data_IF_984227823008
#
_entry.id   IF_984227823008
#
_cell.length_a   1.000
_cell.length_b   1.000
_cell.length_c   1.000
_cell.angle_alpha   90.00
_cell.angle_beta   90.00
_cell.angle_gamma   90.00
#
_symmetry.space_group_name_H-M   'P 1'
#
loop_
_entity.id
_entity.type
_entity.pdbx_description
1 polymer ?
#
# COMPACT_ATOMS: atom_id res chain seq x y z
N UNK A 1 15.91 -10.64 7.08
CA UNK A 1 15.37 -10.74 5.61
C UNK A 1 14.50 -9.36 5.59
N UNK A 2 14.31 -8.41 4.50
CA UNK A 2 13.76 -7.46 3.47
C UNK A 2 12.65 -7.84 3.36
N UNK A 3 11.70 -7.28 3.56
CA UNK A 3 9.78 -7.40 3.20
C UNK A 3 9.74 -5.88 2.24
N UNK A 4 8.81 -6.03 1.17
CA UNK A 4 8.61 -5.00 0.39
C UNK A 4 6.80 -5.11 0.45
N UNK A 5 6.37 -4.04 0.66
CA UNK A 5 4.85 -3.31 1.29
C UNK A 5 4.32 -3.37 -0.10
N UNK A 6 3.49 -3.63 -1.22
CA UNK A 6 2.99 -3.12 -2.44
C UNK A 6 1.38 -2.60 -1.41
N UNK A 7 1.24 -1.44 -1.45
CA UNK A 7 -0.23 -0.95 -1.08
C UNK A 7 -0.97 -0.54 -1.93
N UNK A 8 -2.38 -1.35 -1.86
CA UNK A 8 -3.21 -1.03 -2.34
C UNK A 8 -3.37 -1.00 -3.82
N UNK A 9 -2.51 -1.32 -4.93
CA UNK A 9 -2.61 -1.39 -6.38
C UNK A 9 -3.93 -2.36 -6.81
N UNK A 10 -5.25 -1.58 -6.58
CA UNK A 10 -6.30 -2.05 -6.82
C UNK A 10 -6.90 -1.29 -7.82
N UNK A 11 -7.65 -1.86 -8.87
CA UNK A 11 -8.42 -1.36 -10.01
C UNK A 11 -9.38 -0.47 -9.63
N UNK A 12 -9.74 -0.13 -8.69
CA UNK A 12 -10.94 1.15 -8.17
C UNK A 12 -9.78 2.57 -7.95
N UNK A 13 -8.31 2.33 -7.68
CA UNK A 13 -7.69 2.91 -7.44
C UNK A 13 -6.57 3.64 -8.68
N UNK A 14 -6.63 3.17 -9.82
CA UNK A 14 -5.98 3.11 -10.88
C UNK A 14 -6.97 3.72 -12.05
N UNK A 15 -8.07 2.91 -12.21
CA UNK A 15 -8.75 3.08 -13.32
C UNK A 15 -9.76 3.36 -13.02
N UNK A 16 -10.49 3.10 -12.22
CA UNK A 16 -11.93 2.61 -11.07
C UNK A 16 -12.60 4.13 -10.69
N UNK A 17 -12.73 3.97 -9.78
CA UNK A 17 -13.68 4.82 -9.70
C UNK A 17 -13.01 5.96 -8.57
N UNK A 18 -11.93 5.51 -8.07
CA UNK A 18 -11.08 6.37 -7.58
C UNK A 18 -9.74 6.67 -8.24
N UNK A 19 -9.64 6.11 -9.58
CA UNK A 19 -8.85 6.07 -10.79
C UNK A 19 -7.83 7.59 -10.95
N UNK A 20 -6.25 7.81 -11.14
CA UNK A 20 -6.16 8.82 -10.99
C UNK A 20 -5.08 8.98 -12.57
N UNK A 21 -4.07 9.75 -13.05
CA UNK A 21 -3.40 9.33 -14.07
C UNK A 21 -1.84 9.25 -13.46
N UNK A 22 -1.97 9.73 -12.30
CA UNK A 22 -0.61 9.42 -11.27
C UNK A 22 -0.82 7.95 -10.92
N UNK A 23 -1.95 7.11 -10.41
CA UNK A 23 -1.59 5.94 -10.19
C UNK A 23 -1.55 4.91 -11.20
N UNK A 24 -2.08 5.73 -12.25
CA UNK A 24 -1.73 4.45 -13.98
C UNK A 24 -0.48 4.67 -14.18
N UNK A 25 0.42 5.51 -13.76
CA UNK A 25 1.86 6.05 -14.30
C UNK A 25 3.10 5.40 -13.29
N UNK A 26 2.28 4.82 -12.33
CA UNK A 26 3.29 3.72 -11.56
C UNK A 26 3.56 2.62 -11.31
N UNK A 27 2.42 2.00 -11.89
CA UNK A 27 2.15 0.37 -12.54
C UNK A 27 3.09 -0.34 -12.58
N UNK A 28 3.95 0.16 -13.63
CA UNK A 28 4.87 -0.53 -14.24
C UNK A 28 6.20 -0.33 -13.33
N UNK A 29 6.32 0.58 -12.50
CA UNK A 29 7.50 1.13 -11.59
C UNK A 29 7.25 -0.12 -10.57
N UNK A 30 5.95 -0.34 -10.17
CA UNK A 30 5.74 -1.18 -8.84
C UNK A 30 5.75 -2.73 -9.14
N UNK A 31 5.21 -3.12 -10.69
CA UNK A 31 5.92 -4.80 -10.88
C UNK A 31 7.33 -4.79 -11.46
N UNK A 32 7.94 -3.97 -11.84
CA UNK A 32 9.57 -3.63 -12.25
C UNK A 32 10.34 -4.11 -10.46
N UNK A 33 9.67 -2.96 -9.52
CA UNK A 33 10.08 -3.32 -7.91
C UNK A 33 9.74 -5.04 -7.55
N UNK A 34 8.47 -5.20 -7.77
CA UNK A 34 8.24 -6.64 -7.44
C UNK A 34 8.85 -7.71 -7.71
N UNK A 35 9.20 -7.71 -9.40
CA UNK A 35 9.79 -8.66 -10.09
C UNK A 35 11.70 -8.69 -9.59
N UNK A 36 12.48 -7.19 -9.46
CA UNK A 36 13.61 -7.55 -8.69
C UNK A 36 13.97 -7.41 -7.16
N UNK A 37 12.48 -7.25 -6.19
CA UNK A 37 12.65 -7.38 -5.24
C UNK A 37 13.40 -9.11 -4.21
N UNK A 38 14.37 -8.35 -3.72
CA UNK A 38 15.44 -9.57 -2.42
C UNK A 38 15.12 -9.80 -1.61
N UNK A 39 13.65 -10.59 -1.11
CA UNK A 39 12.40 -10.14 -0.20
C UNK A 39 11.81 -11.07 -0.24
N UNK A 40 10.69 -10.68 0.98
CA UNK A 40 9.54 -11.24 0.85
C UNK A 40 8.28 -9.92 0.51
N UNK A 41 7.57 -10.26 0.07
CA UNK A 41 6.56 -9.46 -0.46
C UNK A 41 4.81 -10.02 0.02
N UNK A 42 4.63 -8.40 0.30
CA UNK A 42 3.22 -8.45 1.22
C UNK A 42 2.17 -7.33 -0.11
N UNK A 43 0.97 -7.93 -0.63
CA UNK A 43 0.06 -6.96 -0.94
C UNK A 43 -1.16 -6.94 -0.01
N UNK A 44 -1.17 -5.72 0.33
CA UNK A 44 -2.59 -5.16 1.06
C UNK A 44 -3.69 -4.99 -0.39
N UNK A 45 -4.63 -5.10 0.31
CA UNK A 45 -6.00 -4.55 -0.49
C UNK A 45 -6.99 -3.72 0.51
N UNK A 46 -6.81 -2.45 0.07
CA UNK A 46 -8.44 -1.95 0.88
C UNK A 46 -9.92 -2.46 0.69
N UNK A 47 -10.21 -3.04 1.63
CA UNK A 47 -11.57 -3.76 1.47
C UNK A 47 -12.61 -3.54 2.31
N UNK A 48 -13.77 -2.83 1.54
CA UNK A 48 -15.03 -2.07 2.36
C UNK A 48 -15.68 -3.53 1.95
N UNK A 49 -17.53 -2.80 2.58
CA UNK A 49 -18.43 -3.97 2.25
C UNK A 49 -19.44 -3.30 1.55
N UNK A 50 -20.75 -3.87 1.13
CA UNK A 50 -21.90 -2.92 0.82
C UNK A 50 -22.43 -1.79 1.76
N UNK A 51 -22.13 -1.74 3.38
CA UNK A 51 -22.64 -0.79 3.88
C UNK A 51 -21.52 0.26 3.96
N UNK A 52 -20.29 0.29 2.87
CA UNK A 52 -19.77 1.31 3.15
C UNK A 52 -20.02 3.04 3.14
N UNK A 53 -21.05 3.56 2.58
CA UNK A 53 -21.93 4.80 2.52
C UNK A 53 -22.64 4.72 3.96
N UNK A 54 -22.72 3.97 5.00
CA UNK A 54 -23.07 3.95 5.84
C UNK A 54 -21.72 4.37 7.50
N UNK A 55 -20.73 3.89 6.98
CA UNK A 55 -19.78 3.92 7.41
C UNK A 55 -18.79 5.44 8.09
N UNK A 56 -18.14 5.36 8.71
CA UNK A 56 -17.57 6.96 8.98
C UNK A 56 -16.35 7.77 7.89
N UNK A 57 -15.91 6.21 7.48
CA UNK A 57 -15.23 6.93 5.69
C UNK A 57 -16.05 7.48 4.94
N UNK A 58 -17.31 6.27 4.80
CA UNK A 58 -18.31 6.44 3.60
C UNK A 58 -18.89 7.59 3.71
N UNK A 59 -18.92 8.52 4.63
CA UNK A 59 -19.76 9.88 4.94
C UNK A 59 -18.87 10.71 4.34
N UNK A 60 -17.67 10.57 4.63
CA UNK A 60 -16.88 12.12 4.08
C UNK A 60 -16.06 11.47 2.77
N UNK A 61 -16.50 10.43 2.15
CA UNK A 61 -15.83 10.06 1.02
C UNK A 61 -16.91 9.25 0.72
N UNK A 62 -18.23 10.36 -0.13
CA UNK A 62 -19.53 9.00 -0.52
C UNK A 62 -19.26 8.51 -2.22
N UNK A 63 -18.32 7.78 -2.53
CA UNK A 63 -17.55 6.79 -3.45
C UNK A 63 -17.59 5.76 -3.06
N UNK A 64 -18.14 4.73 -3.30
CA UNK A 64 -18.03 2.89 -3.51
C UNK A 64 -16.74 2.75 -4.29
N UNK A 65 -15.77 2.06 -2.94
CA UNK A 65 -14.68 1.76 -3.82
C UNK A 65 -14.22 0.49 -3.36
N UNK A 66 -13.40 -0.23 -3.79
CA UNK A 66 -12.84 -1.61 -3.17
C UNK A 66 -13.60 -2.48 -2.60
N UNK A 67 -14.73 -2.50 -3.22
CA UNK A 67 -16.34 -3.83 -2.06
C UNK A 67 -15.81 -5.05 -2.56
N UNK A 68 -15.97 -5.78 -1.39
CA UNK A 68 -15.16 -7.19 -1.02
C UNK A 68 -15.88 -7.75 -2.15
N UNK A 69 -15.01 -8.77 -3.07
CA UNK A 69 -16.23 -9.46 -4.55
C UNK A 69 -16.22 -9.07 -5.47
N UNK A 70 -15.69 -7.56 -5.80
CA UNK A 70 -16.09 -6.51 -7.08
C UNK A 70 -14.65 -6.70 -7.57
N UNK A 71 -15.11 -6.18 -8.99
CA UNK A 71 -13.83 -5.98 -10.15
C UNK A 71 -12.69 -4.86 -9.44
N UNK A 72 -13.17 -3.87 -8.74
CA UNK A 72 -12.63 -3.00 -8.08
C UNK A 72 -11.50 -2.89 -7.00
N UNK A 73 -12.10 -4.21 -6.20
CA UNK A 73 -11.27 -4.46 -5.19
C UNK A 73 -10.39 -5.31 -5.62
N UNK A 74 -10.20 -5.98 -6.63
CA UNK A 74 -8.83 -6.86 -7.34
C UNK A 74 -7.48 -5.65 -7.67
N UNK A 75 -6.65 -6.73 -7.33
CA UNK A 75 -5.28 -6.19 -7.70
C UNK A 75 -5.38 -5.63 -9.37
N UNK A 76 -4.56 -4.33 -10.13
CA UNK A 76 -4.75 -4.65 -11.32
C UNK A 76 -4.12 -5.60 -11.64
N UNK A 77 -4.20 -6.01 -13.31
CA UNK A 77 -3.52 -7.25 -13.56
C UNK A 77 -2.44 -7.48 -13.47
N UNK A 78 -1.71 -6.54 -14.30
CA UNK A 78 -0.09 -6.37 -13.93
C UNK A 78 0.77 -6.92 -12.72
N UNK A 79 0.21 -5.96 -11.37
CA UNK A 79 0.66 -6.55 -10.03
C UNK A 79 0.26 -7.73 -9.98
N UNK A 80 -1.55 -7.94 -9.94
CA UNK A 80 -1.70 -9.59 -9.98
C UNK A 80 -1.30 -11.02 -10.42
N UNK A 81 -0.50 -10.45 -11.42
CA UNK A 81 0.64 -11.59 -12.30
C UNK A 81 1.74 -11.13 -11.41
N UNK A 82 2.55 -10.48 -11.25
CA UNK A 82 3.23 -10.35 -10.71
C UNK A 82 3.33 -11.08 -9.47
N UNK A 83 2.61 -10.54 -8.32
CA UNK A 83 2.18 -11.13 -6.76
C UNK A 83 1.92 -12.82 -6.70
N UNK A 84 1.52 -13.28 -7.76
CA UNK A 84 1.45 -14.65 -8.23
C UNK A 84 2.66 -15.26 -8.74
N UNK A 85 3.12 -14.52 -9.39
CA UNK A 85 4.99 -15.15 -10.06
C UNK A 85 5.83 -15.03 -8.59
N UNK A 86 6.01 -13.85 -7.91
CA UNK A 86 6.73 -13.90 -6.43
C UNK A 86 6.16 -14.40 -5.09
N UNK A 87 5.10 -15.35 -5.20
CA UNK A 87 4.64 -15.44 -4.33
C UNK A 87 4.52 -15.13 -2.84
N UNK A 88 3.64 -13.22 -3.66
CA UNK A 88 3.21 -12.43 -2.31
C UNK A 88 2.53 -12.39 -1.72
N UNK A 89 2.36 -12.19 -0.45
CA UNK A 89 0.94 -12.73 0.77
C UNK A 89 0.23 -11.57 0.71
N UNK A 90 -1.00 -11.87 0.30
CA UNK A 90 -2.20 -10.75 0.27
C UNK A 90 -2.73 -10.63 1.72
N UNK A 91 -2.73 -8.98 1.91
CA UNK A 91 -3.64 -8.98 2.93
C UNK A 91 -4.83 -7.80 2.47
N UNK A 92 -6.05 -8.61 3.33
CA UNK A 92 -7.10 -7.73 2.94
C UNK A 92 -6.94 -6.59 4.31
N UNK A 93 -6.96 -5.48 4.18
CA UNK A 93 -7.42 -4.41 4.99
C UNK A 93 -8.34 -3.81 5.59
N UNK A 94 -9.53 -3.22 6.78
CA UNK A 94 -10.69 -2.47 6.46
C UNK A 94 -10.25 -0.86 6.82
N UNK A 95 -9.04 -0.48 6.91
CA UNK A 95 -8.63 0.97 7.70
C UNK A 95 -7.46 1.04 6.56
N UNK A 96 -7.17 2.42 6.27
CA UNK A 96 -6.22 3.19 5.57
C UNK A 96 -4.84 2.45 6.45
N UNK A 97 -4.30 2.34 7.54
CA UNK A 97 -3.20 1.50 8.27
C UNK A 97 -4.00 0.08 8.68
N UNK A 98 -3.05 -1.08 8.19
CA UNK A 98 -3.52 -2.17 8.94
C UNK A 98 -2.17 -2.46 10.30
N UNK A 99 -3.86 -3.11 10.82
CA UNK A 99 -3.23 -3.43 12.17
C UNK A 99 -2.75 -4.83 12.43
N UNK A 100 -2.71 -5.71 11.04
CA UNK A 100 -2.47 -6.95 11.10
C UNK A 100 -1.08 -6.56 10.50
N UNK A 101 -0.52 -5.63 9.59
CA UNK A 101 0.79 -5.70 8.85
C UNK A 101 1.90 -5.55 9.56
N UNK A 102 2.10 -5.29 11.09
CA UNK A 102 3.16 -5.00 11.34
C UNK A 102 3.77 -6.82 11.78
N UNK A 103 2.30 -7.56 12.67
CA UNK A 103 2.85 -9.05 12.78
C UNK A 103 3.09 -9.80 11.64
N UNK A 104 2.37 -9.69 10.42
CA UNK A 104 2.46 -10.19 9.35
C UNK A 104 3.99 -9.76 8.65
N UNK A 105 4.50 -8.71 9.01
CA UNK A 105 6.05 -8.37 8.48
C UNK A 105 7.05 -9.74 9.87
N UNK A 106 6.69 -9.27 10.91
CA UNK A 106 7.75 -9.87 11.72
C UNK A 106 7.37 -11.70 11.31
N UNK A 107 6.05 -12.32 11.02
CA UNK A 107 6.17 -13.49 11.01
C UNK A 107 6.83 -13.86 9.43
N UNK A 108 6.69 -13.17 8.10
CA UNK A 108 7.68 -13.17 7.17
C UNK A 108 8.67 -13.03 7.37
N UNK A 109 9.05 -12.23 8.21
CA UNK A 109 10.80 -12.02 8.63
C UNK A 109 11.28 -13.20 9.31
N UNK A 110 10.27 -13.51 10.19
CA UNK A 110 10.89 -14.70 11.22
C UNK A 110 11.29 -13.89 12.32
N UNK A 111 10.91 -13.07 12.61
CA UNK A 111 11.50 -11.46 13.75
C UNK A 111 11.60 -10.32 13.33
N UNK A 112 12.46 -9.79 13.53
CA UNK A 112 12.36 -7.96 13.10
C UNK A 112 13.08 -8.66 11.69
N UNK A 113 12.21 -7.61 10.61
CA UNK A 113 12.78 -7.34 9.67
C UNK A 113 14.21 -6.58 9.62
N UNK A 114 15.20 -6.56 8.39
CA UNK A 114 16.04 -6.12 8.17
C UNK A 114 16.13 -4.89 7.48
N UNK A 115 15.05 -4.45 6.56
CA UNK A 115 14.34 -3.37 6.15
C UNK A 115 12.86 -3.72 5.70
N UNK A 116 11.82 -2.51 5.94
CA UNK A 116 10.37 -2.46 5.24
C UNK A 116 10.36 -1.55 3.98
N UNK A 117 10.53 -2.36 2.85
CA UNK A 117 10.07 -0.68 1.81
C UNK A 117 8.55 -1.19 1.37
N UNK A 118 8.16 0.34 1.23
CA UNK A 118 6.65 0.38 0.89
C UNK A 118 6.47 1.49 -0.42
N UNK A 119 5.38 0.79 -1.37
CA UNK A 119 5.38 1.26 -2.72
C UNK A 119 4.17 0.84 -2.96
N UNK A 120 3.23 2.32 -3.99
CA UNK A 120 2.03 1.85 -4.03
C UNK A 120 0.94 3.26 -3.79
N UNK A 121 0.02 3.02 -3.74
CA UNK A 121 -1.44 3.81 -2.77
C UNK A 121 -2.22 4.21 -2.10
N UNK A 122 -2.05 5.04 -1.93
CA UNK A 122 -2.15 6.61 -2.01
C UNK A 122 -1.03 7.07 -1.16
N UNK A 123 0.21 7.72 -1.52
CA UNK A 123 0.75 8.01 -0.52
C UNK A 123 0.57 9.09 0.45
N UNK A 124 0.05 10.09 0.35
CA UNK A 124 -0.86 10.76 1.23
C UNK A 124 -2.04 10.08 2.37
N UNK A 125 -2.26 8.95 1.86
CA UNK A 125 -3.49 7.95 3.15
C UNK A 125 -2.68 6.71 3.54
N UNK A 126 -2.94 5.60 2.58
CA UNK A 126 -2.52 4.21 2.88
C UNK A 126 -1.09 4.07 3.06
N UNK A 127 -0.49 4.69 2.50
CA UNK A 127 1.07 4.51 2.29
C UNK A 127 1.78 4.85 3.74
N UNK A 128 1.45 6.24 3.93
CA UNK A 128 2.11 7.05 4.98
C UNK A 128 1.13 6.28 6.51
N UNK A 129 -0.22 5.83 6.24
CA UNK A 129 -0.45 5.30 7.51
C UNK A 129 0.29 3.88 8.18
N UNK A 130 0.85 3.26 7.08
CA UNK A 130 1.17 1.98 6.98
C UNK A 130 2.92 1.91 7.57
N UNK A 131 3.54 3.15 6.88
CA UNK A 131 5.07 3.19 7.30
C UNK A 131 5.05 3.95 8.66
N UNK A 132 4.22 4.41 9.19
CA UNK A 132 4.54 4.91 10.33
C UNK A 132 4.01 4.06 11.17
N UNK A 133 2.75 3.01 11.02
CA UNK A 133 2.54 1.87 11.81
C UNK A 133 3.84 1.06 12.12
N UNK A 134 4.24 0.66 10.98
CA UNK A 134 5.41 -0.03 10.94
C UNK A 134 6.45 0.63 11.19
N UNK A 135 7.19 1.87 11.18
CA UNK A 135 7.78 2.72 12.06
C UNK A 135 8.02 2.18 13.61
N UNK A 136 6.45 2.78 14.09
CA UNK A 136 6.09 2.87 15.83
C UNK A 136 6.69 1.39 15.83
N UNK A 137 5.77 0.23 15.30
CA UNK A 137 6.48 -1.48 15.53
C UNK A 137 7.97 -1.82 15.61
N UNK A 138 8.61 -1.27 14.55
CA UNK A 138 9.77 -1.76 14.41
C UNK A 138 10.94 -0.20 14.49
N UNK A 139 11.00 0.72 15.76
CA UNK A 139 11.53 1.51 15.91
C UNK A 139 13.22 1.57 15.58
N UNK A 140 13.87 0.52 15.40
CA UNK A 140 15.27 0.24 15.22
C UNK A 140 15.04 -0.15 13.30
N UNK A 141 14.29 -0.96 13.04
CA UNK A 141 14.15 -0.65 11.66
C UNK A 141 14.17 0.30 10.56
N UNK A 142 15.26 -0.25 9.49
CA UNK A 142 15.12 0.74 7.96
C UNK A 142 13.70 0.94 7.68
N UNK A 143 12.54 1.87 7.40
CA UNK A 143 11.71 1.89 6.81
C UNK A 143 11.88 3.01 5.73
N UNK A 144 11.68 2.10 4.13
CA UNK A 144 11.43 3.25 3.32
C UNK A 144 10.36 3.54 2.69
N UNK A 145 10.29 4.33 1.74
CA UNK A 145 8.97 4.65 0.72
C UNK A 145 9.51 5.01 -0.43
N UNK A 146 9.33 3.87 -1.66
CA UNK A 146 10.28 4.37 -2.77
C UNK A 146 9.05 5.75 -3.16
N UNK A 147 9.63 7.08 -3.30
CA UNK A 147 8.58 7.79 -4.03
C UNK A 147 8.07 7.73 -5.57
N UNK A 148 9.19 7.21 -6.08
CA UNK A 148 9.09 6.63 -7.74
C UNK A 148 7.77 6.01 -8.21
N UNK A 149 7.79 5.01 -6.81
CA UNK A 149 6.93 3.75 -7.08
C UNK A 149 5.53 3.94 -6.36
N UNK A 150 4.95 5.09 -6.02
CA UNK A 150 3.90 5.98 -5.20
C UNK A 150 3.65 7.20 -5.71
N UNK A 151 2.29 7.13 -5.77
CA UNK A 151 1.23 7.84 -6.34
C UNK A 151 0.45 8.18 -4.69
N UNK A 152 0.03 9.99 -4.66
CA UNK A 152 -1.01 10.74 -4.12
C UNK A 152 -2.06 10.70 -4.39
N UNK A 153 -3.67 10.90 -3.98
CA UNK A 153 -4.56 11.86 -4.44
C UNK A 153 -3.96 12.90 -5.75
N UNK A 154 -3.13 13.98 -5.13
CA UNK A 154 -2.54 14.95 -6.13
C UNK A 154 -1.28 14.77 -6.14
N UNK A 155 -0.37 15.28 -6.87
CA UNK A 155 1.06 15.26 -6.91
C UNK A 155 1.47 16.61 -5.48
N UNK A 156 0.69 17.18 -5.08
CA UNK A 156 0.99 18.09 -3.71
C UNK A 156 0.96 17.51 -3.10
N UNK A 157 -0.49 16.98 -2.61
CA UNK A 157 -0.35 15.66 -1.08
C UNK A 157 0.53 14.45 -1.05
N UNK A 158 0.88 14.09 -2.52
CA UNK A 158 2.31 13.07 -2.09
C UNK A 158 3.30 14.28 -1.89
N UNK A 159 4.02 14.85 -2.39
CA UNK A 159 5.28 15.59 -2.17
C UNK A 159 4.71 16.10 -0.19
N UNK A 160 3.68 16.66 -0.27
CA UNK A 160 3.38 16.93 1.51
C UNK A 160 3.38 15.15 2.81
N UNK A 161 3.38 14.02 2.27
CA UNK A 161 3.22 13.13 2.53
C UNK A 161 4.23 12.68 2.79
N UNK A 162 5.55 12.84 1.53
CA UNK A 162 6.53 12.06 1.75
C UNK A 162 7.32 13.19 2.39
N UNK A 163 7.34 14.59 2.96
CA UNK A 163 7.94 15.68 4.15
C UNK A 163 7.55 15.10 5.22
N UNK A 164 6.31 14.61 5.81
CA UNK A 164 5.82 14.27 7.14
C UNK A 164 6.66 12.88 7.37
N UNK A 165 6.63 11.86 6.43
CA UNK A 165 7.55 10.99 6.14
C UNK A 165 8.63 11.19 6.66
N UNK A 166 9.73 11.67 6.32
CA UNK A 166 10.62 12.15 6.56
C UNK A 166 10.95 12.65 8.22
N UNK A 167 10.21 13.92 8.53
CA UNK A 167 10.16 14.11 9.62
C UNK A 167 9.85 12.68 10.63
N UNK A 168 9.58 12.12 10.97
CA UNK A 168 9.12 11.06 11.17
C UNK A 168 10.39 9.70 11.20
N UNK A 169 11.09 9.83 10.17
CA UNK A 169 12.86 9.04 10.64
C UNK A 169 12.41 8.01 9.13
N UNK A 170 11.31 7.65 8.58
CA UNK A 170 11.42 7.49 7.32
C UNK A 170 11.74 7.70 5.80
N UNK A 171 12.15 6.99 5.29
CA UNK A 171 13.55 7.19 4.38
C UNK A 171 12.62 7.45 2.98
N UNK A 172 12.81 8.16 2.07
CA UNK A 172 11.99 8.61 1.26
C UNK A 172 12.72 9.45 -0.06
#
# INVERSE_FOLDING_TARGET
MKILVVVDMQNDFITGSLGTEEAVKIVDRVVEKMENFQGKIICTRDTHFENYLDTSEGKKLPVKHCIRGTEGHRLCPQVAEAAEACGARILDKETFGSKDLPKIVEELAEGTPESVELVGLCTDICVISNALLLKAFFPETSILVDASACAGVTPESHENALKAMKMCQIEV
#
